data_IF_489751900060
#
_entry.id   IF_489751900060
#
_cell.length_a   1.000
_cell.length_b   1.000
_cell.length_c   1.000
_cell.angle_alpha   90.00
_cell.angle_beta   90.00
_cell.angle_gamma   90.00
#
_symmetry.space_group_name_H-M   'P 1'
#
loop_
_entity.id
_entity.type
_entity.pdbx_description
1 polymer ?
#
# COMPACT_ATOMS: atom_id res chain seq x y z
N UNK A 1 8.78 20.90 1.31
CA UNK A 1 8.39 19.67 1.43
C UNK A 1 6.98 19.13 1.06
N UNK A 2 7.14 18.31 1.26
CA UNK A 2 5.35 17.59 0.65
C UNK A 2 4.66 17.36 1.85
N UNK A 3 4.27 18.37 1.81
CA UNK A 3 2.97 18.89 2.95
C UNK A 3 1.93 17.59 2.61
N UNK A 4 1.46 16.88 3.42
CA UNK A 4 0.49 15.92 3.67
C UNK A 4 -0.63 16.04 4.73
N UNK A 5 -0.64 17.77 5.41
CA UNK A 5 -1.43 18.21 6.15
C UNK A 5 -2.46 18.91 5.53
N UNK A 6 -2.36 19.60 4.04
CA UNK A 6 -2.95 20.57 3.95
C UNK A 6 -4.61 19.86 3.38
N UNK A 7 -5.38 19.72 3.22
CA UNK A 7 -6.77 18.88 2.76
C UNK A 7 -7.02 19.78 1.34
N UNK A 8 -6.31 20.93 1.03
CA UNK A 8 -6.60 21.61 -0.15
C UNK A 8 -5.61 21.55 -1.02
N UNK A 9 -4.33 20.43 -0.26
CA UNK A 9 -3.30 20.03 -1.51
C UNK A 9 -3.99 18.97 -3.03
N UNK A 10 -3.61 19.35 -4.20
CA UNK A 10 -3.83 18.99 -5.11
C UNK A 10 -3.78 17.43 -5.56
N UNK A 11 -2.86 16.85 -4.55
CA UNK A 11 -2.73 15.60 -4.57
C UNK A 11 -3.83 15.22 -3.61
N UNK A 12 -4.88 15.75 -3.19
CA UNK A 12 -6.12 14.94 -3.01
C UNK A 12 -7.36 15.44 -3.35
N UNK A 13 -7.37 16.61 -4.10
CA UNK A 13 -8.46 17.05 -4.60
C UNK A 13 -8.57 16.87 -6.35
N UNK A 14 -7.25 16.31 -6.74
CA UNK A 14 -7.55 16.64 -8.57
C UNK A 14 -8.12 14.59 -8.87
N UNK A 15 -9.43 15.32 -8.93
CA UNK A 15 -10.59 13.71 -9.16
C UNK A 15 -9.77 13.37 -10.65
N UNK A 16 -9.07 14.28 -11.11
CA UNK A 16 -8.50 13.24 -12.58
C UNK A 16 -7.72 12.87 -12.59
N UNK A 17 -6.65 12.97 -11.03
CA UNK A 17 -5.54 11.99 -11.40
C UNK A 17 -5.70 10.22 -11.44
N UNK A 18 -5.63 9.65 -12.21
CA UNK A 18 -5.42 8.26 -12.70
C UNK A 18 -5.16 7.47 -11.45
N UNK A 19 -4.27 7.98 -10.61
CA UNK A 19 -3.46 6.90 -9.39
C UNK A 19 -4.74 7.50 -8.37
N UNK A 20 -5.68 7.91 -7.71
CA UNK A 20 -6.67 7.69 -7.45
C UNK A 20 -7.57 6.51 -7.37
N UNK A 21 -7.41 5.94 -8.47
CA UNK A 21 -8.16 4.20 -8.24
C UNK A 21 -7.36 3.18 -7.46
N UNK A 22 -5.56 3.16 -7.86
CA UNK A 22 -4.89 2.40 -6.83
C UNK A 22 -5.12 2.78 -5.60
N UNK A 23 -4.96 4.23 -5.18
CA UNK A 23 -4.95 4.50 -4.09
C UNK A 23 -6.03 4.51 -3.43
N UNK A 24 -7.06 4.15 -4.00
CA UNK A 24 -8.74 3.46 -3.37
C UNK A 24 -8.51 2.16 -2.49
N UNK A 25 -7.97 1.31 -3.67
CA UNK A 25 -8.06 0.12 -3.48
C UNK A 25 -6.62 -0.09 -2.38
N UNK A 26 -5.51 0.54 -2.39
CA UNK A 26 -4.71 0.58 -1.32
C UNK A 26 -5.51 1.20 0.57
N UNK A 27 -6.46 1.85 0.39
CA UNK A 27 -6.68 2.99 1.59
C UNK A 27 -7.92 1.97 1.93
N UNK A 28 -8.76 1.05 0.70
CA UNK A 28 -9.77 -0.02 1.36
C UNK A 28 -9.49 -1.25 1.28
N UNK A 29 -8.62 -1.95 0.59
CA UNK A 29 -7.89 -3.41 0.83
C UNK A 29 -6.36 -3.45 0.93
N UNK A 30 -5.53 -3.17 0.24
CA UNK A 30 -4.53 -3.53 0.56
C UNK A 30 -3.35 -3.45 1.54
N UNK A 31 -3.62 -2.07 1.93
CA UNK A 31 -2.22 -1.45 2.72
C UNK A 31 -1.02 -1.34 2.25
N UNK A 32 -0.95 -1.04 1.15
CA UNK A 32 0.22 -1.67 0.25
C UNK A 32 1.26 -0.47 0.24
N UNK A 33 1.49 -0.20 1.24
CA UNK A 33 2.81 0.90 1.08
C UNK A 33 4.09 0.81 1.78
N UNK A 34 4.80 1.87 0.66
CA UNK A 34 6.11 1.96 0.82
C UNK A 34 7.00 2.47 1.91
N UNK A 35 6.77 1.86 3.03
CA UNK A 35 7.33 2.12 4.14
C UNK A 35 9.11 1.80 4.70
N UNK A 36 9.94 2.87 5.56
CA UNK A 36 10.98 2.72 5.77
C UNK A 36 11.57 1.62 6.82
N UNK A 37 12.62 0.97 6.21
CA UNK A 37 12.47 -0.41 7.51
C UNK A 37 12.64 -0.05 9.05
N UNK A 38 12.77 -0.92 9.45
CA UNK A 38 12.98 -1.02 10.72
C UNK A 38 13.95 -0.71 11.36
N UNK A 39 14.31 -0.31 12.72
CA UNK A 39 14.87 0.52 13.24
C UNK A 39 16.23 -0.24 13.39
N UNK A 40 16.14 -1.56 13.39
CA UNK A 40 17.61 -2.74 13.33
C UNK A 40 17.83 -3.04 11.85
N UNK A 41 17.43 -2.75 10.99
CA UNK A 41 17.97 -2.71 9.71
C UNK A 41 18.47 -0.90 8.90
N UNK A 42 19.32 -1.12 8.30
CA UNK A 42 19.87 0.16 7.35
C UNK A 42 18.74 0.53 6.43
N UNK A 43 18.37 2.07 6.11
CA UNK A 43 17.72 2.47 4.89
C UNK A 43 17.90 3.61 4.44
N UNK A 44 17.37 3.54 3.44
CA UNK A 44 17.77 5.11 2.59
C UNK A 44 16.17 5.45 2.98
N UNK A 45 15.24 4.96 2.87
CA UNK A 45 13.74 5.20 3.17
C UNK A 45 13.57 6.27 4.69
N UNK A 46 13.38 7.39 4.70
CA UNK A 46 13.29 7.93 6.16
C UNK A 46 12.03 7.24 7.19
N UNK A 47 12.28 6.44 7.92
CA UNK A 47 11.56 5.73 8.69
C UNK A 47 10.84 6.55 9.71
N UNK A 48 9.98 7.94 9.09
CA UNK A 48 9.01 8.90 9.22
C UNK A 48 8.10 8.69 7.88
N UNK A 49 8.25 7.65 7.22
CA UNK A 49 7.37 7.41 6.23
C UNK A 49 7.27 6.04 6.56
N UNK A 50 5.80 5.68 7.28
CA UNK A 50 4.99 4.38 8.56
C UNK A 50 4.17 4.33 7.78
N UNK A 51 3.46 3.55 8.05
CA UNK A 51 2.08 2.89 7.77
C UNK A 51 0.88 3.57 7.78
N UNK A 52 0.85 4.19 9.61
CA UNK A 52 0.18 5.71 9.97
C UNK A 52 0.62 6.97 9.27
N UNK A 53 1.56 7.16 8.81
CA UNK A 53 1.98 8.22 8.20
C UNK A 53 1.29 8.54 6.75
N UNK A 54 1.35 7.28 6.00
CA UNK A 54 0.21 6.98 4.78
C UNK A 54 -1.02 6.43 5.01
N UNK A 55 -1.70 6.06 6.10
CA UNK A 55 -3.02 6.17 5.91
C UNK A 55 -3.92 6.68 6.40
N UNK A 56 -3.13 8.28 7.19
CA UNK A 56 -3.56 9.20 7.71
C UNK A 56 -4.04 10.11 6.12
N UNK A 57 -3.77 9.68 5.44
CA UNK A 57 -3.85 10.84 4.11
C UNK A 57 -5.22 10.02 3.24
N UNK A 58 -5.42 8.95 3.36
CA UNK A 58 -7.01 8.28 3.07
C UNK A 58 -8.29 8.90 3.06
N UNK A 59 -8.52 9.46 4.17
CA UNK A 59 -9.46 10.15 4.61
C UNK A 59 -9.66 12.00 3.96
N UNK A 60 -8.54 12.51 3.43
CA UNK A 60 -8.31 13.37 2.91
C UNK A 60 -8.53 13.17 1.61
N UNK A 61 -8.19 12.35 1.13
CA UNK A 61 -8.13 11.97 -0.43
C UNK A 61 -9.60 11.75 -0.84
N UNK A 62 -10.39 10.82 0.13
CA UNK A 62 -11.61 9.95 -0.29
C UNK A 62 -12.70 11.03 0.75
N UNK A 63 -12.83 10.84 1.83
CA UNK A 63 -13.65 11.51 2.75
C UNK A 63 -13.32 10.12 4.31
N UNK A 64 -13.56 10.62 4.87
CA UNK A 64 -13.63 9.92 6.70
C UNK A 64 -14.61 9.02 6.36
N UNK A 65 -15.86 8.92 6.08
CA UNK A 65 -17.05 7.82 6.04
C UNK A 65 -16.85 7.32 4.93
N UNK A 66 -16.04 7.48 3.95
CA UNK A 66 -16.31 6.80 2.52
C UNK A 66 -14.77 5.72 2.77
N UNK A 67 -13.93 5.59 3.74
CA UNK A 67 -12.67 4.27 3.76
C UNK A 67 -12.84 3.77 5.25
N UNK A 68 -12.21 2.69 4.95
CA UNK A 68 -12.52 1.74 6.42
C UNK A 68 -11.31 3.08 7.26
N UNK A 69 -11.27 2.59 8.47
CA UNK A 69 -10.28 2.91 9.30
C UNK A 69 -8.75 2.38 9.25
N UNK A 70 -8.93 1.59 8.79
CA UNK A 70 -7.82 0.32 8.28
C UNK A 70 -8.44 -0.16 7.06
N UNK A 71 -7.56 -0.17 6.34
CA UNK A 71 -7.65 -1.28 5.06
C UNK A 71 -8.02 -2.74 5.46
N UNK A 72 -8.80 -3.53 4.97
CA UNK A 72 -9.40 -5.05 5.48
C UNK A 72 -8.14 -6.43 4.63
N UNK A 73 -6.84 -5.89 4.45
CA UNK A 73 -6.16 -6.41 3.77
C UNK A 73 -5.78 -8.19 4.88
N UNK A 74 -6.29 -8.48 5.31
CA UNK A 74 -6.19 -9.60 6.81
C UNK A 74 -7.53 -10.30 5.61
N UNK A 75 -9.01 -9.47 5.81
CA UNK A 75 -9.49 -10.63 4.92
C UNK A 75 -9.53 -11.02 3.62
N UNK A 76 -8.35 -9.78 2.86
CA UNK A 76 -8.19 -10.29 1.73
C UNK A 76 -6.67 -11.44 1.69
N UNK A 77 -5.92 -11.36 2.66
CA UNK A 77 -5.16 -12.52 2.47
C UNK A 77 -5.51 -13.82 3.23
N UNK A 78 -6.36 -13.62 4.24
CA UNK A 78 -7.34 -14.75 4.38
C UNK A 78 -8.32 -15.87 3.13
N UNK A 79 -9.28 -14.46 2.37
CA UNK A 79 -9.90 -15.13 1.11
C UNK A 79 -8.79 -16.06 -0.01
N UNK A 80 -7.88 -15.18 -0.09
CA UNK A 80 -6.60 -15.56 -1.59
C UNK A 80 -5.17 -16.35 -0.25
N UNK A 81 -5.93 -16.72 1.01
CA UNK A 81 -4.20 -17.72 1.63
C UNK A 81 -3.10 -17.36 1.42
N UNK A 82 -2.58 -15.77 1.05
CA UNK A 82 -1.77 -15.65 1.01
C UNK A 82 -0.03 -16.38 0.73
N UNK A 83 0.39 -16.79 1.42
CA UNK A 83 1.94 -17.53 1.49
C UNK A 83 1.68 -18.63 1.50
N UNK A 84 -0.02 -19.35 1.81
CA UNK A 84 -0.08 -20.47 1.86
C UNK A 84 -0.87 -21.22 0.99
N UNK A 85 -1.64 -20.19 -0.18
CA UNK A 85 -1.97 -20.14 -1.28
C UNK A 85 -1.40 -21.90 -2.14
N UNK A 86 -2.08 -22.77 -2.45
CA UNK A 86 -1.93 -24.25 -3.30
C UNK A 86 -2.93 -24.12 -4.27
N UNK A 87 -2.11 -23.67 -5.74
CA UNK A 87 -2.47 -23.72 -6.69
C UNK A 87 -2.13 -24.46 -7.64
N UNK A 88 -2.80 -25.27 -8.65
CA UNK A 88 -2.96 -26.22 -9.43
C UNK A 88 -2.39 -25.75 -11.30
N UNK A 89 -1.14 -25.98 -11.86
CA UNK A 89 -1.18 -25.33 -13.22
C UNK A 89 -0.78 -23.77 -12.69
N UNK A 90 0.03 -23.17 -12.05
CA UNK A 90 0.40 -21.99 -12.19
C UNK A 90 1.70 -21.89 -12.29
N UNK A 91 2.13 -20.69 -12.91
CA UNK A 91 3.67 -20.70 -13.10
C UNK A 91 4.02 -19.03 -12.61
N UNK A 92 4.73 -18.76 -11.72
CA UNK A 92 5.37 -17.46 -11.18
C UNK A 92 6.87 -16.84 -11.58
N UNK A 93 6.72 -16.42 -12.70
CA UNK A 93 8.19 -15.34 -12.82
C UNK A 93 7.84 -14.21 -12.28
N UNK A 94 9.59 -14.12 -11.80
CA UNK A 94 9.94 -12.93 -11.09
C UNK A 94 11.48 -12.46 -12.00
N UNK A 95 11.63 -11.70 -12.18
CA UNK A 95 12.79 -10.90 -12.24
C UNK A 95 14.11 -10.57 -10.97
N UNK A 96 15.37 -11.03 -11.35
CA UNK A 96 16.37 -10.88 -10.33
C UNK A 96 16.16 -9.33 -9.33
N UNK A 97 16.02 -8.50 -10.51
CA UNK A 97 16.35 -7.02 -10.11
C UNK A 97 14.95 -6.30 -9.88
N UNK A 98 14.00 -6.87 -9.49
CA UNK A 98 12.46 -6.33 -9.14
C UNK A 98 12.44 -6.82 -7.80
N UNK A 99 12.41 -4.99 -7.16
CA UNK A 99 12.16 -4.36 -6.08
C UNK A 99 10.53 -4.94 -5.50
N UNK A 100 9.81 -5.68 -6.19
CA UNK A 100 8.88 -6.58 -5.89
C UNK A 100 8.70 -7.86 -5.83
N UNK A 101 9.80 -8.18 -6.13
CA UNK A 101 10.40 -9.67 -6.46
C UNK A 101 9.90 -10.59 -4.74
N UNK A 102 10.37 -9.63 -3.86
CA UNK A 102 10.50 -10.34 -2.41
C UNK A 102 8.99 -10.32 -1.57
N UNK A 103 7.66 -9.91 -2.53
CA UNK A 103 6.36 -10.04 -2.38
C UNK A 103 5.88 -10.95 -3.25
N UNK A 104 6.62 -11.45 -3.60
CA UNK A 104 6.13 -12.96 -4.42
C UNK A 104 6.36 -14.09 -4.36
N UNK A 105 6.06 -15.52 -4.76
CA UNK A 105 6.59 -16.59 -4.72
C UNK A 105 7.88 -17.25 -5.49
N UNK A 106 8.53 -16.60 -4.54
CA UNK A 106 10.23 -16.95 -4.74
C UNK A 106 10.67 -18.14 -4.40
N UNK A 107 11.59 -19.35 -5.44
CA UNK A 107 12.47 -20.22 -4.35
C UNK A 107 14.03 -19.68 -4.53
#
# INVERSE_FOLDING_TARGET
>A
CLDTHDPRSKMYTDETDESRAWFWQVCTEYAYWQTGAPIWRPTIVSRKLDAAWFQRQCPLMFGEHQVPKRPIWREINEEYEGWHASLDRVFWIDGEWDPWRTLSVQS
#
